data_IF_881935345467
#
_entry.id   IF_881935345467
#
_cell.length_a   1.000
_cell.length_b   1.000
_cell.length_c   1.000
_cell.angle_alpha   90.00
_cell.angle_beta   90.00
_cell.angle_gamma   90.00
#
_symmetry.space_group_name_H-M   'P 1'
#
loop_
_entity.id
_entity.type
_entity.pdbx_description
1 polymer ?
#
# COMPACT_ATOMS: atom_id res chain seq x y z
N UNK A 1 -36.57 -44.91 -1.96
CA UNK A 1 -36.08 -43.33 -2.43
C UNK A 1 -35.38 -42.77 -2.70
N UNK A 2 -35.47 -41.74 -4.06
CA UNK A 2 -34.30 -41.05 -4.23
C UNK A 2 -33.26 -40.53 -3.48
N UNK A 3 -32.08 -40.06 -3.46
CA UNK A 3 -31.98 -39.42 -2.77
C UNK A 3 -31.75 -37.67 -3.41
N UNK A 4 -32.26 -36.70 -2.87
CA UNK A 4 -32.24 -35.18 -4.07
C UNK A 4 -31.16 -34.25 -3.18
N UNK A 5 -30.77 -33.53 -4.53
CA UNK A 5 -30.01 -32.41 -4.38
C UNK A 5 -30.76 -31.32 -4.22
N UNK A 6 -31.03 -30.93 -3.19
CA UNK A 6 -31.74 -29.90 -3.39
C UNK A 6 -31.04 -28.22 -3.36
N UNK A 7 -30.00 -28.34 -3.16
CA UNK A 7 -29.25 -26.60 -3.23
C UNK A 7 -28.63 -26.83 -4.36
N UNK A 8 -28.48 -27.74 -5.36
CA UNK A 8 -27.78 -27.99 -6.69
C UNK A 8 -26.34 -27.90 -6.63
N UNK A 9 -25.51 -28.36 -5.45
CA UNK A 9 -24.38 -27.96 -5.65
C UNK A 9 -23.33 -29.25 -5.83
N UNK A 10 -24.27 -30.17 -6.09
CA UNK A 10 -23.56 -31.69 -6.65
C UNK A 10 -23.70 -32.63 -5.35
N UNK A 11 -23.91 -32.46 -4.13
CA UNK A 11 -24.41 -33.68 -3.11
C UNK A 11 -25.33 -33.52 -2.63
N UNK A 12 -25.95 -35.01 -2.90
CA UNK A 12 -27.28 -34.98 -2.41
C UNK A 12 -27.77 -35.08 -0.69
N UNK A 13 -28.36 -34.46 -0.52
CA UNK A 13 -29.15 -34.15 0.39
C UNK A 13 -28.71 -35.22 1.49
N UNK A 14 -28.96 -36.40 2.10
CA UNK A 14 -28.53 -37.10 2.64
C UNK A 14 -27.38 -37.73 2.72
N UNK A 15 -26.34 -36.69 2.22
CA UNK A 15 -25.06 -36.83 2.25
C UNK A 15 -24.52 -34.96 2.65
N UNK A 16 -25.42 -34.47 2.47
CA UNK A 16 -25.11 -32.80 2.64
C UNK A 16 -25.30 -32.48 3.64
N UNK A 17 -24.01 -32.30 4.40
CA UNK A 17 -24.31 -31.25 6.15
C UNK A 17 -24.56 -29.73 5.97
N UNK A 18 -24.61 -29.60 4.84
CA UNK A 18 -24.26 -28.09 4.74
C UNK A 18 -25.83 -27.53 3.46
N UNK A 19 -26.92 -28.14 3.71
CA UNK A 19 -28.10 -27.94 2.77
C UNK A 19 -28.00 -26.49 2.67
N UNK A 20 -28.95 -25.98 1.32
CA UNK A 20 -28.38 -24.53 0.69
C UNK A 20 -27.84 -23.66 0.51
N UNK A 21 -26.46 -24.49 0.04
CA UNK A 21 -25.35 -23.62 -0.19
C UNK A 21 -25.76 -23.22 -1.76
N UNK A 22 -25.46 -21.92 -2.09
CA UNK A 22 -25.64 -21.31 -3.15
C UNK A 22 -24.83 -22.35 -4.71
N UNK A 23 -25.43 -22.25 -5.41
CA UNK A 23 -25.20 -23.31 -7.14
C UNK A 23 -23.67 -22.94 -7.30
N UNK A 24 -22.95 -22.04 -7.52
CA UNK A 24 -21.96 -21.22 -7.87
C UNK A 24 -20.83 -21.18 -6.85
N UNK A 25 -20.85 -21.95 -5.83
CA UNK A 25 -20.15 -22.37 -4.92
C UNK A 25 -19.25 -23.58 -4.86
N UNK A 26 -18.10 -23.78 -4.61
CA UNK A 26 -17.74 -24.96 -4.33
C UNK A 26 -17.81 -25.87 -2.85
N UNK A 27 -18.16 -26.98 -3.24
CA UNK A 27 -18.36 -28.10 -1.67
C UNK A 27 -17.29 -28.75 -1.85
N UNK A 28 -16.95 -29.53 -0.34
CA UNK A 28 -16.22 -30.24 -0.13
C UNK A 28 -17.29 -32.04 -0.09
N UNK A 29 -16.87 -32.63 0.46
CA UNK A 29 -18.00 -34.32 0.07
C UNK A 29 -19.04 -34.46 0.91
N UNK A 30 -18.91 -33.00 2.10
CA UNK A 30 -20.39 -33.13 3.06
C UNK A 30 -21.15 -32.33 1.92
N UNK A 31 -21.02 -31.51 1.20
CA UNK A 31 -21.74 -30.56 0.61
C UNK A 31 -21.36 -29.09 1.31
N UNK A 32 -20.19 -29.01 1.98
CA UNK A 32 -20.00 -27.38 2.63
C UNK A 32 -18.95 -26.66 1.91
N UNK A 33 -19.48 -25.31 1.87
CA UNK A 33 -18.41 -24.28 1.06
C UNK A 33 -16.67 -24.78 1.79
N UNK A 34 -16.33 -24.80 0.26
CA UNK A 34 -14.56 -24.57 0.69
C UNK A 34 -13.95 -23.27 0.77
N UNK A 35 -13.25 -23.24 2.00
CA UNK A 35 -12.62 -21.95 2.58
C UNK A 35 -11.54 -21.73 1.51
N UNK A 36 -11.18 -20.31 0.78
CA UNK A 36 -9.80 -19.92 0.54
C UNK A 36 -9.35 -19.03 0.71
N UNK A 37 -8.04 -18.90 0.83
CA UNK A 37 -7.50 -17.76 1.31
C UNK A 37 -7.18 -16.75 -0.12
N UNK A 38 -7.67 -15.46 -0.39
CA UNK A 38 -7.43 -14.71 -1.59
C UNK A 38 -6.47 -13.68 -0.83
N UNK A 39 -4.92 -13.67 -0.95
CA UNK A 39 -4.22 -12.62 -0.59
C UNK A 39 -3.95 -11.23 -1.76
N UNK A 40 -4.47 -9.91 -1.38
CA UNK A 40 -4.52 -9.05 -2.14
C UNK A 40 -2.85 -8.10 -1.57
N UNK A 41 -2.38 -7.72 -2.69
CA UNK A 41 -1.11 -7.00 -2.59
C UNK A 41 -1.50 -5.39 -2.45
N UNK A 42 -0.93 -4.65 -1.59
CA UNK A 42 -0.68 -3.51 -2.17
C UNK A 42 1.09 -2.79 -2.48
N UNK A 43 1.13 -2.01 -3.21
CA UNK A 43 2.18 -1.54 -3.95
C UNK A 43 2.16 -0.41 -4.55
N UNK A 44 2.44 1.07 -3.89
CA UNK A 44 1.84 2.07 -3.82
C UNK A 44 3.38 2.79 -3.96
N UNK A 45 3.68 4.05 -4.63
CA UNK A 45 4.17 5.32 -4.78
C UNK A 45 3.97 6.15 -4.25
N UNK A 46 4.59 7.30 -3.76
CA UNK A 46 4.09 8.49 -3.68
C UNK A 46 5.32 9.45 -3.94
N UNK A 47 5.18 10.65 -4.55
CA UNK A 47 6.69 11.35 -4.88
C UNK A 47 5.74 13.19 -4.31
N UNK A 48 6.42 13.21 -3.85
CA UNK A 48 6.23 14.89 -3.13
C UNK A 48 7.50 15.54 -3.91
N UNK A 49 7.49 16.79 -3.75
CA UNK A 49 8.64 18.26 -4.53
C UNK A 49 8.27 18.80 -3.54
N UNK A 50 9.96 19.34 -3.41
CA UNK A 50 9.76 20.49 -2.35
C UNK A 50 10.83 22.05 -2.87
N UNK A 51 10.45 22.99 -2.69
CA UNK A 51 10.76 24.48 -3.01
C UNK A 51 12.23 23.66 -2.10
N UNK A 52 12.74 25.17 -3.03
CA UNK A 52 14.80 25.05 -2.82
C UNK A 52 14.44 25.47 -1.23
N UNK A 53 15.73 24.88 -0.51
CA UNK A 53 16.37 25.15 0.62
C UNK A 53 14.42 24.94 1.86
N UNK A 54 13.38 24.03 1.48
CA UNK A 54 12.46 23.88 2.31
C UNK A 54 12.21 22.36 2.33
N UNK A 55 11.76 21.95 3.62
CA UNK A 55 10.78 20.87 3.95
C UNK A 55 9.97 21.15 4.46
N UNK A 56 8.48 22.20 4.11
CA UNK A 56 7.43 22.33 4.36
C UNK A 56 6.61 21.68 3.12
N UNK A 57 5.56 20.71 3.10
CA UNK A 57 5.19 19.97 2.07
C UNK A 57 3.69 20.77 1.88
N UNK A 58 3.83 21.42 0.38
CA UNK A 58 2.94 22.36 -0.31
C UNK A 58 1.45 21.37 0.13
N UNK A 59 0.56 22.49 0.15
CA UNK A 59 -0.80 22.20 -0.09
C UNK A 59 -1.37 21.57 -1.11
N UNK A 60 -0.88 21.34 -2.05
CA UNK A 60 -0.98 20.70 -3.27
C UNK A 60 -0.89 18.97 -2.94
N UNK A 61 -0.24 18.43 -2.12
CA UNK A 61 0.03 17.21 -2.17
C UNK A 61 -0.14 16.67 -1.05
N UNK A 62 -1.06 17.24 0.00
CA UNK A 62 -2.43 16.81 0.87
C UNK A 62 -3.06 15.68 0.14
N UNK A 63 -4.00 16.01 -0.36
CA UNK A 63 -4.87 14.67 -1.10
C UNK A 63 -4.44 13.23 -1.49
N UNK A 64 -2.70 13.62 -2.39
CA UNK A 64 -1.93 12.69 -2.07
C UNK A 64 -1.59 11.68 -1.16
N UNK A 65 -1.10 12.38 0.09
CA UNK A 65 -0.74 12.00 1.11
C UNK A 65 -1.74 10.87 1.88
N UNK A 66 -2.96 11.74 1.61
CA UNK A 66 -4.43 11.18 2.33
C UNK A 66 -4.76 9.57 1.40
N UNK A 67 -4.69 9.69 -0.01
CA UNK A 67 -4.50 8.57 -0.40
C UNK A 67 -4.04 7.51 0.25
N UNK A 68 -2.51 7.52 0.44
CA UNK A 68 -1.68 7.10 0.98
C UNK A 68 -2.13 6.43 2.19
N UNK A 69 -2.25 7.23 3.38
CA UNK A 69 -2.95 6.96 4.67
C UNK A 69 -4.24 6.19 4.07
N UNK A 70 -5.27 6.39 3.47
CA UNK A 70 -6.69 5.38 3.00
C UNK A 70 -6.33 4.25 3.16
N UNK A 71 -4.85 4.09 2.09
CA UNK A 71 -4.43 2.50 1.66
C UNK A 71 -4.19 2.26 2.54
N UNK A 72 -3.10 2.49 3.32
CA UNK A 72 -2.72 1.96 4.38
C UNK A 72 -3.41 1.77 6.20
N UNK A 73 -4.92 2.01 6.02
CA UNK A 73 -5.75 1.74 7.06
C UNK A 73 -6.11 0.52 6.32
N UNK A 74 -6.39 0.71 4.91
CA UNK A 74 -7.09 -0.67 4.00
C UNK A 74 -6.31 -2.10 4.03
N UNK A 75 -5.03 -2.02 4.29
CA UNK A 75 -4.01 -2.54 4.53
C UNK A 75 -3.37 -2.79 5.63
N UNK A 76 -3.93 -2.90 6.88
CA UNK A 76 -3.21 -2.63 8.18
C UNK A 76 -1.96 -2.82 8.44
N UNK A 77 -1.35 -3.96 7.48
CA UNK A 77 -0.17 -5.15 7.90
C UNK A 77 0.75 -3.82 7.25
N UNK A 78 0.55 -2.76 6.04
CA UNK A 78 1.29 -1.90 5.38
C UNK A 78 2.16 -1.34 5.97
N UNK A 79 3.80 -1.10 4.97
CA UNK A 79 4.39 -0.31 5.53
C UNK A 79 4.94 0.94 4.76
N UNK A 80 5.95 1.99 5.31
CA UNK A 80 6.09 2.93 4.23
C UNK A 80 7.54 2.97 3.99
N UNK A 81 8.24 2.84 3.03
CA UNK A 81 9.72 3.27 3.31
C UNK A 81 10.25 4.92 2.96
N UNK A 82 10.10 5.77 3.36
CA UNK A 82 10.18 7.47 3.12
C UNK A 82 11.28 7.75 2.70
N UNK A 83 12.04 8.10 1.62
CA UNK A 83 12.86 8.40 1.44
C UNK A 83 13.17 10.22 1.13
N UNK A 84 13.84 10.80 1.59
CA UNK A 84 13.98 12.22 1.11
C UNK A 84 15.47 12.37 0.17
N UNK A 85 15.22 13.48 -0.43
CA UNK A 85 16.45 13.83 -1.34
C UNK A 85 16.39 15.65 -1.29
N UNK A 86 17.95 16.12 -1.69
CA UNK A 86 18.06 17.16 -1.92
C UNK A 86 18.89 17.11 -3.46
N UNK A 87 18.86 18.59 -4.07
CA UNK A 87 19.66 19.06 -4.94
C UNK A 87 20.81 19.49 -4.49
N UNK A 88 21.58 19.03 -5.06
CA UNK A 88 23.21 19.34 -4.86
C UNK A 88 23.61 21.44 -4.51
N UNK A 89 22.71 21.71 -3.85
CA UNK A 89 22.96 23.29 -3.30
C UNK A 89 23.21 23.05 -2.00
N UNK A 90 23.30 24.32 -1.46
CA UNK A 90 23.54 24.43 -0.58
C UNK A 90 24.97 24.94 0.13
N UNK A 91 24.97 25.15 1.31
CA UNK A 91 26.32 25.33 2.16
C UNK A 91 27.25 24.16 2.07
N UNK A 92 26.29 23.04 2.30
CA UNK A 92 27.64 21.29 2.34
C UNK A 92 26.90 20.52 2.21
N UNK A 93 27.31 19.16 2.17
CA UNK A 93 26.87 17.82 2.18
C UNK A 93 26.22 17.72 3.27
N UNK A 94 26.53 17.90 4.63
CA UNK A 94 25.82 17.68 6.10
C UNK A 94 24.05 18.74 5.75
N UNK A 95 24.37 19.81 5.56
CA UNK A 95 23.12 20.52 5.13
C UNK A 95 22.26 20.09 4.72
N UNK A 96 22.53 19.40 3.44
CA UNK A 96 21.47 18.83 2.42
C UNK A 96 21.15 17.18 3.06
N UNK A 97 22.31 16.55 3.95
CA UNK A 97 21.57 15.39 4.67
C UNK A 97 20.55 16.04 5.52
N UNK A 98 20.72 16.58 6.26
CA UNK A 98 19.53 17.43 7.12
C UNK A 98 18.74 17.77 6.27
N UNK A 99 18.21 18.30 5.05
CA UNK A 99 17.23 18.88 4.87
C UNK A 99 16.42 17.59 4.28
N UNK A 100 17.63 16.75 3.98
CA UNK A 100 16.91 15.46 2.73
C UNK A 100 16.23 14.69 3.68
N UNK A 101 16.54 14.73 5.41
CA UNK A 101 15.83 13.90 6.46
C UNK A 101 15.30 14.58 6.90
N UNK A 102 15.01 16.08 6.82
CA UNK A 102 13.40 16.31 7.00
C UNK A 102 12.04 16.60 6.64
N UNK A 103 13.01 16.75 5.35
CA UNK A 103 11.74 16.17 3.70
C UNK A 103 10.88 15.16 4.30
N UNK A 104 11.70 13.59 4.31
CA UNK A 104 11.30 12.42 4.76
C UNK A 104 10.52 12.23 6.45
N UNK A 105 10.90 13.63 6.72
CA UNK A 105 10.12 13.45 8.51
C UNK A 105 8.86 14.00 8.16
N UNK A 106 8.78 14.91 7.41
CA UNK A 106 7.90 15.42 7.11
C UNK A 106 6.64 15.15 6.43
N UNK A 107 7.22 14.26 6.02
CA UNK A 107 5.71 13.48 5.28
C UNK A 107 5.61 12.31 6.20
N UNK A 108 6.28 11.44 7.03
CA UNK A 108 6.11 10.35 7.95
C UNK A 108 5.21 11.47 9.10
N UNK A 109 5.55 12.52 9.29
CA UNK A 109 5.02 13.73 10.52
C UNK A 109 2.95 14.03 9.62
N UNK A 110 2.84 14.21 9.10
CA UNK A 110 1.77 14.18 8.34
C UNK A 110 0.89 12.94 8.27
N UNK A 111 1.54 12.03 7.69
CA UNK A 111 0.76 10.94 7.70
C UNK A 111 0.04 10.20 9.16
N UNK A 112 1.36 10.71 10.28
CA UNK A 112 0.99 9.77 11.55
C UNK A 112 -0.08 11.25 12.33
N UNK A 113 0.43 12.50 12.24
CA UNK A 113 -0.41 13.52 12.67
C UNK A 113 -1.42 14.14 12.19
N UNK A 114 -1.90 14.09 11.02
CA UNK A 114 -2.62 14.31 10.24
C UNK A 114 -4.27 13.31 9.91
N UNK A 115 -3.23 12.01 9.54
CA UNK A 115 -4.33 11.01 8.93
C UNK A 115 -3.86 9.65 10.29
N UNK A 116 -3.45 9.65 10.99
CA UNK A 116 -3.40 8.63 12.20
C UNK A 116 -2.80 7.64 11.76
N UNK A 117 -1.76 7.52 10.65
CA UNK A 117 -1.13 6.43 10.59
C UNK A 117 0.10 5.95 11.83
N UNK A 118 0.34 4.79 12.46
CA UNK A 118 1.14 4.73 13.61
C UNK A 118 2.43 5.10 12.94
N UNK A 119 3.48 5.65 13.98
CA UNK A 119 4.57 5.68 13.28
C UNK A 119 5.85 4.29 13.44
N UNK A 120 5.12 3.39 13.67
CA UNK A 120 5.87 2.21 13.79
C UNK A 120 5.87 1.49 12.11
N UNK A 121 4.91 2.29 11.63
CA UNK A 121 4.48 1.39 9.79
C UNK A 121 5.27 2.48 9.07
N UNK A 122 6.64 3.15 9.35
CA UNK A 122 6.69 4.29 8.80
C UNK A 122 8.22 4.40 8.91
N UNK A 123 9.18 4.73 8.27
CA UNK A 123 10.76 4.45 8.10
C UNK A 123 10.71 5.85 7.25
N UNK A 124 11.99 6.48 7.69
CA UNK A 124 12.53 7.50 6.84
C UNK A 124 14.25 6.99 6.81
N UNK A 125 14.91 7.49 5.74
CA UNK A 125 15.93 7.68 5.19
C UNK A 125 16.18 9.08 4.17
N UNK A 126 17.14 9.56 4.77
CA UNK A 126 17.69 10.66 3.69
C UNK A 126 18.89 10.45 2.99
N UNK A 127 18.84 11.12 1.85
CA UNK A 127 20.21 10.67 0.94
C UNK A 127 21.00 11.80 0.83
N UNK A 128 20.70 12.68 0.98
CA UNK A 128 21.30 14.07 1.14
C UNK A 128 21.11 14.31 -0.73
N UNK A 129 22.21 14.86 -1.19
CA UNK A 129 22.78 14.83 -2.64
C UNK A 129 22.88 13.54 -3.18
N UNK A 130 22.85 12.24 -2.94
CA UNK A 130 23.76 11.70 -3.61
C UNK A 130 22.93 10.76 -4.17
N UNK A 131 21.67 10.73 -4.42
CA UNK A 131 20.85 10.10 -5.64
C UNK A 131 20.19 10.77 -6.50
N UNK A 132 20.69 11.68 -7.40
CA UNK A 132 19.72 12.51 -8.23
C UNK A 132 19.20 11.61 -9.14
N UNK A 133 17.84 12.26 -9.64
CA UNK A 133 17.32 11.74 -10.72
C UNK A 133 17.54 12.86 -12.14
N UNK A 134 18.25 13.89 -11.59
CA UNK A 134 17.99 15.06 -12.67
C UNK A 134 19.20 15.80 -12.63
N UNK A 135 19.48 16.31 -13.61
CA UNK A 135 20.93 17.31 -13.82
C UNK A 135 20.74 18.32 -12.40
N UNK A 136 21.62 18.33 -11.53
CA UNK A 136 22.17 19.55 -10.58
C UNK A 136 22.41 20.93 -11.16
N UNK A 137 22.89 20.84 -12.60
CA UNK A 137 23.58 22.34 -13.36
C UNK A 137 22.26 22.94 -13.34
N UNK A 138 21.07 22.24 -13.99
CA UNK A 138 19.75 23.34 -14.00
C UNK A 138 18.77 23.22 -13.23
N UNK A 139 18.19 24.63 -13.20
CA UNK A 139 17.25 24.27 -12.08
C UNK A 139 16.28 23.45 -12.27
N UNK A 140 15.46 23.41 -13.67
CA UNK A 140 14.70 21.95 -13.60
C UNK A 140 15.08 20.58 -13.16
N UNK A 141 16.26 20.88 -13.53
CA UNK A 141 17.06 19.47 -12.58
C UNK A 141 16.50 19.21 -11.27
N UNK A 142 17.25 20.11 -10.72
CA UNK A 142 17.22 20.65 -9.45
C UNK A 142 16.06 20.44 -8.58
N UNK A 143 15.09 21.36 -9.12
CA UNK A 143 13.69 20.95 -8.86
C UNK A 143 13.03 19.30 -8.80
N UNK A 144 13.66 18.91 -9.73
CA UNK A 144 13.56 17.01 -9.70
C UNK A 144 14.01 16.23 -8.52
N UNK A 145 15.38 16.81 -8.09
CA UNK A 145 15.98 16.33 -7.07
C UNK A 145 15.47 16.72 -5.96
N UNK A 146 14.55 17.83 -5.92
CA UNK A 146 14.24 17.76 -4.35
C UNK A 146 12.51 17.32 -3.97
N UNK A 147 13.15 16.50 -3.33
CA UNK A 147 11.56 15.35 -3.31
C UNK A 147 11.95 14.11 -1.86
N UNK A 148 10.83 13.72 -1.51
CA UNK A 148 10.28 12.63 -1.09
C UNK A 148 9.82 11.40 -2.11
N UNK A 149 10.33 10.27 -1.94
CA UNK A 149 9.91 8.95 -2.79
C UNK A 149 9.43 7.94 -1.79
N UNK A 150 8.71 7.79 -1.29
CA UNK A 150 7.89 6.54 -0.72
C UNK A 150 7.82 5.75 -1.83
N UNK A 151 7.77 4.56 -1.06
CA UNK A 151 7.35 3.13 -1.12
C UNK A 151 6.55 2.90 -0.22
N UNK A 152 5.11 2.09 -0.51
CA UNK A 152 3.96 1.71 0.38
C UNK A 152 3.91 0.34 -0.03
N UNK A 153 4.06 -0.41 0.96
CA UNK A 153 3.93 -2.06 0.34
C UNK A 153 2.84 -3.16 1.82
N UNK A 154 2.42 -3.63 1.14
CA UNK A 154 1.35 -4.43 2.31
C UNK A 154 0.94 -5.43 1.82
N UNK A 155 -0.04 -6.14 2.49
CA UNK A 155 -0.84 -6.89 1.74
C UNK A 155 -2.15 -7.35 2.74
N UNK A 156 -3.46 -8.17 2.16
CA UNK A 156 -4.14 -8.45 3.19
C UNK A 156 -4.42 -9.82 2.40
N UNK A 157 -5.22 -10.70 3.54
CA UNK A 157 -5.44 -12.16 3.18
C UNK A 157 -6.86 -11.84 3.66
N UNK A 158 -7.86 -12.77 2.99
CA UNK A 158 -9.68 -12.63 3.09
C UNK A 158 -9.68 -14.26 2.87
N UNK A 159 -10.39 -15.15 4.11
CA UNK A 159 -10.62 -16.60 3.61
C UNK A 159 -12.09 -16.17 3.20
N UNK A 160 -12.49 -16.44 1.88
CA UNK A 160 -13.78 -16.35 1.01
C UNK A 160 -14.48 -18.25 1.00
N UNK A 161 -15.47 -18.35 0.29
CA UNK A 161 -15.97 -19.25 0.35
C UNK A 161 -15.74 -19.42 -1.50
N UNK A 162 -14.76 -20.77 -1.65
CA UNK A 162 -14.39 -20.73 -3.15
C UNK A 162 -15.86 -20.23 -3.80
N UNK A 163 -16.04 -20.44 -5.35
CA UNK A 163 -16.95 -20.09 -6.43
C UNK A 163 -16.79 -20.66 -7.17
N UNK A 164 -17.46 -21.45 -7.78
CA UNK A 164 -16.79 -22.21 -9.07
C UNK A 164 -15.99 -21.15 -10.34
N UNK A 165 -16.34 -20.42 -10.45
CA UNK A 165 -15.70 -19.79 -11.49
C UNK A 165 -14.04 -19.18 -10.91
N UNK A 166 -13.87 -19.42 -9.73
CA UNK A 166 -12.18 -19.36 -8.95
C UNK A 166 -11.43 -20.29 -9.65
N UNK A 167 -12.32 -21.70 -10.26
CA UNK A 167 -11.91 -22.82 -10.09
C UNK A 167 -10.84 -22.67 -11.66
N UNK A 168 -9.46 -22.63 -12.02
CA UNK A 168 -9.33 -22.31 -13.22
C UNK A 168 -8.60 -23.50 -14.02
N UNK A 169 -9.62 -23.62 -15.07
CA UNK A 169 -8.92 -24.41 -16.19
C UNK A 169 -7.45 -25.03 -16.56
#
# INVERSE_FOLDING_TARGET
>A
EEDVDSDGDGVVDSLDACPGTPMNVVVDERGCPIPVDITDELKMELRVFFDNDKSTIKSQYQPEIAKVAEKMREYPNSTARIEGHASKTGPSARYNQRLSEARAVAVKSMLTNEFGIAPNRLSTVGYGYDRPIADNDTEEGRAMNRRVYAIITGDKTMTVEQTKDMVVQ
#
